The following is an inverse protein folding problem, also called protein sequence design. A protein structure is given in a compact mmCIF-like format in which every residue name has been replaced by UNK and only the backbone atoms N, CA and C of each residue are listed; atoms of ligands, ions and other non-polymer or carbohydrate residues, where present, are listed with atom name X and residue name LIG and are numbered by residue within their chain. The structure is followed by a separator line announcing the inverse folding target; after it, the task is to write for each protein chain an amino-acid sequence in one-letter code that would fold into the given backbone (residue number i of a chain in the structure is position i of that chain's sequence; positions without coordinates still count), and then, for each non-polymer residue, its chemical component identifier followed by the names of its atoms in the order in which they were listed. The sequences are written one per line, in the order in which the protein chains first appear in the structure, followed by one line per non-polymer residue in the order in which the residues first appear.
data_IF_629938763650
#
_entry.id   IF_629938763650
#
_cell.length_a   1.000
_cell.length_b   1.000
_cell.length_c   1.000
_cell.angle_alpha   90.00
_cell.angle_beta   90.00
_cell.angle_gamma   90.00
#
_symmetry.space_group_name_H-M   'P 1'
#
loop_
_entity.id
_entity.type
_entity.pdbx_description
1 polymer ?
#
# COMPACT_ATOMS: atom_id res chain seq x y z
N UNK A 1 -22.10 18.63 -5.72
CA UNK A 1 -21.64 17.88 -4.79
C UNK A 1 -20.31 17.83 -5.17
N UNK A 2 -19.16 17.68 -4.76
CA UNK A 2 -17.29 17.35 -4.75
C UNK A 2 -17.37 15.77 -4.40
N UNK A 3 -16.51 15.39 -5.71
CA UNK A 3 -16.46 14.00 -5.22
C UNK A 3 -15.61 13.31 -4.17
N UNK A 4 -15.75 11.87 -3.28
CA UNK A 4 -14.69 12.05 -2.47
C UNK A 4 -13.37 12.24 -2.88
N UNK A 5 -13.10 11.89 -3.99
CA UNK A 5 -11.45 12.13 -4.52
C UNK A 5 -10.98 13.80 -3.56
N UNK A 6 -12.01 14.53 -4.57
CA UNK A 6 -11.52 15.83 -4.48
C UNK A 6 -11.58 16.51 -2.70
N UNK A 7 -12.37 15.71 -2.02
CA UNK A 7 -12.58 16.06 -0.73
C UNK A 7 -11.11 15.47 0.03
N UNK A 8 -10.08 13.84 -0.15
CA UNK A 8 -9.29 13.59 -0.21
C UNK A 8 -8.32 14.53 -0.50
N UNK A 9 -7.64 14.98 -1.82
CA UNK A 9 -6.99 16.04 -2.40
C UNK A 9 -6.95 16.96 -1.62
N UNK A 10 -7.91 18.02 -1.52
CA UNK A 10 -8.26 19.57 -0.48
C UNK A 10 -7.75 19.06 1.23
N UNK A 11 -7.78 17.63 1.69
CA UNK A 11 -7.24 17.18 2.87
C UNK A 11 -5.74 17.02 3.07
N UNK A 12 -5.76 16.18 2.07
CA UNK A 12 -3.88 16.10 1.69
C UNK A 12 -3.40 17.28 1.24
N UNK A 13 -3.75 18.09 0.73
CA UNK A 13 -2.99 19.43 0.65
C UNK A 13 -3.38 20.52 1.50
N UNK A 14 -4.18 20.15 2.25
CA UNK A 14 -4.55 21.20 3.70
C UNK A 14 -2.70 20.34 5.03
N UNK A 15 -3.05 19.43 4.80
CA UNK A 15 -1.76 18.56 5.84
C UNK A 15 -0.89 18.58 5.27
N UNK A 16 -0.14 19.33 3.81
CA UNK A 16 1.38 19.14 3.79
C UNK A 16 0.87 21.05 3.72
N UNK A 17 -0.17 21.89 4.01
CA UNK A 17 0.41 23.59 4.10
C UNK A 17 0.07 23.58 5.44
N UNK A 18 0.29 22.75 6.13
CA UNK A 18 0.38 23.11 7.80
C UNK A 18 1.77 23.82 8.17
N UNK A 19 2.50 25.22 7.89
CA UNK A 19 3.53 25.34 8.53
C UNK A 19 3.77 25.22 9.61
N UNK A 20 5.10 24.52 10.32
CA UNK A 20 5.46 24.55 11.68
C UNK A 20 5.67 25.63 12.00
N UNK A 21 4.73 26.22 13.61
CA UNK A 21 5.18 27.78 13.70
C UNK A 21 6.48 27.47 14.39
N UNK A 22 7.41 28.21 13.61
CA UNK A 22 8.97 28.75 13.75
C UNK A 22 10.23 27.46 13.01
N UNK A 23 9.97 27.20 11.58
CA UNK A 23 11.34 27.42 10.92
C UNK A 23 12.38 25.96 10.86
N UNK A 24 11.50 25.05 11.80
CA UNK A 24 12.01 23.50 11.85
C UNK A 24 10.73 22.94 11.52
N UNK A 25 11.13 21.96 10.85
CA UNK A 25 10.63 20.72 10.44
C UNK A 25 9.62 19.86 11.37
N UNK A 26 8.45 19.95 11.69
CA UNK A 26 8.25 19.08 13.34
C UNK A 26 8.74 17.82 13.27
N UNK A 27 9.19 17.47 14.73
CA UNK A 27 9.92 16.08 14.60
C UNK A 27 8.90 15.24 14.17
N UNK A 28 7.50 15.26 14.01
CA UNK A 28 6.37 14.07 13.42
C UNK A 28 6.60 14.35 11.42
N UNK A 29 6.63 15.15 11.29
CA UNK A 29 7.44 15.34 9.35
C UNK A 29 7.22 13.48 9.31
N UNK A 30 8.28 13.38 9.49
CA UNK A 30 8.96 12.30 9.19
C UNK A 30 9.19 11.28 9.25
N UNK A 31 8.13 11.07 10.32
CA UNK A 31 7.25 9.87 10.60
C UNK A 31 5.86 9.85 9.96
N UNK A 32 5.59 10.92 9.59
CA UNK A 32 4.25 10.82 9.12
C UNK A 32 4.47 10.12 7.32
N UNK A 33 5.33 11.03 6.85
CA UNK A 33 6.09 10.63 5.67
C UNK A 33 5.99 9.24 5.20
N UNK A 34 6.78 8.26 6.35
CA UNK A 34 7.36 6.97 6.80
C UNK A 34 6.00 6.11 6.75
N UNK A 35 5.01 6.42 7.19
CA UNK A 35 3.56 6.15 7.77
C UNK A 35 2.96 5.73 6.52
N UNK A 36 2.46 7.00 5.64
CA UNK A 36 2.23 7.01 4.33
C UNK A 36 2.72 5.75 3.15
N UNK A 37 4.30 6.25 3.39
CA UNK A 37 5.10 4.87 2.41
C UNK A 37 4.08 3.79 2.56
N UNK A 38 4.47 3.08 4.42
CA UNK A 38 3.76 1.89 4.49
C UNK A 38 2.03 1.69 4.27
N UNK A 39 1.57 2.79 4.39
CA UNK A 39 0.25 2.33 3.90
C UNK A 39 0.22 2.30 2.49
N UNK A 40 0.78 2.68 1.43
CA UNK A 40 0.70 2.72 0.25
C UNK A 40 1.54 1.29 -0.54
N UNK A 41 2.28 1.18 0.42
CA UNK A 41 3.13 -0.36 -0.07
C UNK A 41 1.85 -1.42 0.65
N UNK A 42 1.44 -1.12 1.47
CA UNK A 42 0.14 -2.47 2.30
C UNK A 42 -1.03 -2.31 0.93
N UNK A 43 -1.52 -1.18 0.64
CA UNK A 43 -2.20 -1.26 -0.96
C UNK A 43 -1.74 -1.93 -2.07
N UNK A 44 -0.74 -1.86 -1.95
CA UNK A 44 -0.02 -2.24 -3.66
C UNK A 44 0.13 -3.89 -3.16
N UNK A 45 0.29 -4.35 -2.37
CA UNK A 45 0.13 -5.98 -1.90
C UNK A 45 -0.89 -6.50 -1.68
N UNK A 46 -1.69 -5.73 -1.16
CA UNK A 46 -3.51 -6.01 -1.37
C UNK A 46 -4.17 -6.08 -2.50
N UNK A 47 -3.68 -4.97 -3.45
CA UNK A 47 -4.67 -5.27 -4.94
C UNK A 47 -3.40 -6.27 -5.61
N UNK A 48 -2.58 -6.52 -5.27
CA UNK A 48 -1.75 -7.72 -6.25
C UNK A 48 -2.22 -9.07 -5.44
N UNK A 49 -2.37 -9.35 -4.06
CA UNK A 49 -3.09 -10.70 -3.93
C UNK A 49 -4.21 -11.23 -4.25
N UNK A 50 -4.93 -9.69 -4.28
CA UNK A 50 -6.55 -9.92 -4.69
C UNK A 50 -6.55 -10.42 -6.62
N UNK A 51 -5.14 -9.58 -7.08
CA UNK A 51 -5.37 -9.98 -8.56
C UNK A 51 -4.79 -10.97 -9.34
N UNK A 52 -3.91 -11.55 -8.14
CA UNK A 52 -3.53 -13.07 -8.43
C UNK A 52 -5.02 -14.56 -7.90
N UNK A 53 -5.61 -13.90 -6.38
CA UNK A 53 -6.42 -14.77 -6.53
C UNK A 53 -7.63 -14.67 -7.25
N UNK A 54 -8.08 -13.39 -7.61
CA UNK A 54 -9.03 -13.37 -9.10
C UNK A 54 -8.81 -14.02 -10.49
N UNK A 55 -7.45 -13.90 -10.73
CA UNK A 55 -6.32 -14.58 -12.27
C UNK A 55 -7.00 -16.23 -11.96
N UNK A 56 -6.53 -16.73 -10.57
CA UNK A 56 -6.62 -18.06 -10.30
C UNK A 56 -8.33 -18.43 -10.25
N UNK A 57 -9.15 -17.84 -9.82
CA UNK A 57 -10.38 -17.80 -9.45
C UNK A 57 -10.88 -18.36 -11.30
N UNK A 58 -10.11 -17.32 -11.74
CA UNK A 58 -11.64 -17.46 -13.21
C UNK A 58 -10.57 -18.65 -14.04
N UNK A 59 -9.79 -19.17 -13.41
CA UNK A 59 -9.24 -20.23 -14.62
C UNK A 59 -8.10 -19.54 -15.46
N UNK A 60 -7.58 -18.65 -14.96
CA UNK A 60 -6.93 -17.73 -16.26
C UNK A 60 -5.48 -18.66 -16.71
N UNK A 61 -4.90 -19.69 -15.80
CA UNK A 61 -3.92 -20.26 -16.10
C UNK A 61 -4.29 -21.49 -16.82
N UNK A 62 -3.50 -22.31 -17.79
CA UNK A 62 -3.59 -23.28 -18.41
C UNK A 62 -4.26 -24.34 -17.68
N UNK A 63 -3.20 -24.66 -16.60
CA UNK A 63 -2.70 -25.67 -15.54
C UNK A 63 -4.01 -26.19 -14.88
N UNK A 64 -5.21 -24.76 -14.52
CA UNK A 64 -6.32 -25.12 -14.06
C UNK A 64 -7.01 -25.79 -14.93
N UNK A 65 -6.84 -25.70 -15.95
CA UNK A 65 -8.22 -26.57 -16.95
C UNK A 65 -7.52 -28.14 -16.74
N UNK A 66 -8.42 -28.82 -16.46
CA UNK A 66 -8.42 -30.12 -15.79
C UNK A 66 -8.83 -30.64 -17.24
N UNK A 67 -8.17 -31.55 -17.82
CA UNK A 67 -8.61 -32.47 -19.18
C UNK A 67 -10.20 -32.65 -19.25
N UNK A 68 -10.74 -32.05 -20.19
CA UNK A 68 -12.03 -31.99 -21.27
C UNK A 68 -12.49 -31.51 -21.78
N UNK A 69 -11.75 -30.23 -22.82
CA UNK A 69 -11.76 -29.98 -23.83
C UNK A 69 -10.24 -29.67 -24.65
N UNK A 70 -10.59 -30.97 -25.17
CA UNK A 70 -9.60 -30.52 -26.61
C UNK A 70 -10.68 -30.21 -27.64
N UNK A 71 -10.26 -28.55 -27.85
CA UNK A 71 -10.52 -28.18 -28.79
C UNK A 71 -9.63 -28.61 -30.11
N UNK A 72 -10.61 -29.49 -30.62
CA UNK A 72 -9.77 -29.63 -32.14
C UNK A 72 -9.70 -28.59 -32.41
N UNK A 73 -8.16 -27.61 -33.01
CA UNK A 73 -8.07 -26.89 -34.28
C UNK A 73 -7.17 -27.48 -34.90
N UNK A 74 -7.06 -28.63 -35.75
CA UNK A 74 -6.34 -28.98 -36.39
C UNK A 74 -6.58 -27.50 -37.55
N UNK A 75 -5.89 -26.73 -38.07
CA UNK A 75 -5.49 -26.12 -39.04
C UNK A 75 -4.04 -25.28 -39.22
N UNK A 76 -3.33 -26.80 -39.95
CA UNK A 76 -2.06 -26.10 -41.03
C UNK A 76 -2.51 -25.15 -41.75
N UNK A 77 -1.81 -24.22 -41.80
CA UNK A 77 -1.57 -22.94 -42.83
C UNK A 77 -0.66 -22.70 -42.63
N UNK A 78 0.19 -22.40 -43.68
CA UNK A 78 1.67 -21.60 -43.77
C UNK A 78 1.33 -20.43 -43.98
N UNK A 79 1.82 -19.26 -43.04
CA UNK A 79 1.35 -18.08 -42.74
C UNK A 79 2.09 -17.18 -41.77
N UNK A 80 3.51 -17.26 -42.09
CA UNK A 80 3.78 -15.80 -42.05
C UNK A 80 3.95 -15.30 -40.27
N UNK A 81 5.01 -15.16 -39.60
CA UNK A 81 5.89 -14.03 -39.28
C UNK A 81 5.53 -13.31 -37.88
N UNK A 82 6.63 -13.30 -37.23
CA UNK A 82 7.00 -12.01 -35.66
C UNK A 82 6.52 -13.01 -34.70
N UNK A 83 7.33 -14.08 -33.95
CA UNK A 83 6.82 -14.30 -32.57
C UNK A 83 7.68 -13.00 -32.15
N UNK A 84 6.55 -12.91 -31.44
CA UNK A 84 6.41 -12.14 -29.40
C UNK A 84 5.85 -13.43 -29.41
N UNK A 85 6.11 -14.16 -28.67
CA UNK A 85 5.71 -15.58 -27.89
C UNK A 85 5.30 -14.83 -26.63
N UNK A 86 3.55 -15.64 -26.49
CA UNK A 86 3.02 -15.01 -25.25
C UNK A 86 4.22 -15.36 -23.65
N UNK A 87 4.21 -14.12 -22.84
CA UNK A 87 4.73 -14.77 -21.75
C UNK A 87 4.55 -16.05 -20.97
N UNK A 88 5.90 -16.69 -21.00
CA UNK A 88 4.99 -17.94 -20.24
C UNK A 88 3.85 -17.95 -19.01
N UNK A 89 2.73 -18.68 -19.17
CA UNK A 89 1.86 -19.09 -18.25
C UNK A 89 2.75 -19.55 -16.92
N UNK A 90 2.51 -18.53 -15.44
CA UNK A 90 3.11 -19.32 -14.35
C UNK A 90 2.37 -20.48 -14.02
N UNK A 91 3.32 -21.47 -13.40
CA UNK A 91 3.30 -22.32 -12.77
C UNK A 91 2.12 -22.36 -11.61
N UNK A 92 1.30 -23.74 -11.07
CA UNK A 92 0.59 -23.60 -9.89
C UNK A 92 1.57 -23.04 -8.63
N UNK A 93 2.81 -23.95 -8.33
CA UNK A 93 3.48 -23.32 -7.87
C UNK A 93 4.31 -21.76 -7.39
N UNK A 94 4.66 -21.41 -8.99
CA UNK A 94 5.20 -19.77 -9.19
C UNK A 94 3.77 -18.91 -8.31
N UNK A 95 2.52 -19.27 -9.07
CA UNK A 95 1.33 -18.61 -8.16
C UNK A 95 1.75 -18.71 -6.80
N UNK A 96 1.44 -20.14 -6.35
CA UNK A 96 1.19 -20.30 -4.51
C UNK A 96 2.54 -19.45 -3.95
N UNK A 97 3.83 -19.38 -4.26
CA UNK A 97 5.15 -18.79 -3.75
C UNK A 97 4.56 -17.54 -3.98
N UNK A 98 4.38 -16.56 -4.90
CA UNK A 98 3.50 -15.02 -5.09
C UNK A 98 2.69 -14.91 -4.55
N UNK A 99 1.59 -15.78 -4.11
CA UNK A 99 0.46 -15.31 -2.88
C UNK A 99 1.47 -15.34 -1.70
N UNK A 100 2.14 -16.28 -1.24
CA UNK A 100 2.95 -16.53 -0.31
C UNK A 100 3.64 -15.21 0.43
N UNK A 101 4.61 -14.75 -0.28
CA UNK A 101 5.23 -13.55 -0.27
C UNK A 101 4.45 -12.47 -0.10
N UNK A 102 3.36 -12.12 -1.14
CA UNK A 102 2.22 -11.10 -0.60
C UNK A 102 1.73 -11.04 0.31
N UNK A 103 1.33 -12.30 1.28
CA UNK A 103 1.19 -12.37 2.39
C UNK A 103 1.94 -11.70 3.64
N UNK A 104 3.38 -12.49 3.38
CA UNK A 104 3.99 -12.45 4.26
C UNK A 104 4.37 -10.60 4.34
N UNK A 105 4.90 -10.30 2.94
CA UNK A 105 4.73 -8.95 3.11
C UNK A 105 3.48 -7.68 3.69
N UNK A 106 2.66 -8.21 3.30
CA UNK A 106 1.53 -7.67 4.45
C UNK A 106 1.57 -7.19 5.63
N UNK A 107 1.89 -9.01 6.18
CA UNK A 107 2.40 -8.79 7.49
C UNK A 107 3.34 -8.31 8.07
N UNK A 108 4.48 -7.80 7.43
CA UNK A 108 5.67 -7.09 7.78
C UNK A 108 5.35 -5.86 7.68
N UNK A 109 4.50 -5.40 7.20
CA UNK A 109 4.27 -4.02 6.92
C UNK A 109 3.20 -3.66 7.49
N UNK A 110 2.33 -4.11 8.10
CA UNK A 110 1.53 -4.33 9.21
C UNK A 110 2.25 -3.60 10.23
N UNK A 111 3.29 -4.60 10.80
CA UNK A 111 3.62 -4.47 11.82
C UNK A 111 4.71 -3.49 11.85
N UNK A 112 5.14 -3.29 10.57
CA UNK A 112 6.03 -1.65 10.80
C UNK A 112 5.02 -0.45 10.76
N UNK A 113 4.10 -0.77 10.35
CA UNK A 113 2.83 0.81 10.18
C UNK A 113 3.07 1.09 11.67
N UNK A 114 2.74 -0.15 12.77
CA UNK A 114 2.03 -0.59 14.46
C UNK A 114 3.09 0.50 15.22
N UNK A 115 4.73 -0.26 14.66
CA UNK A 115 5.99 0.37 14.87
C UNK A 115 5.94 1.82 15.07
N UNK A 116 5.86 2.54 13.70
CA UNK A 116 4.87 3.67 13.58
C UNK A 116 4.27 4.32 13.79
N UNK A 117 3.82 3.92 14.15
CA UNK A 117 1.81 4.45 15.05
C UNK A 117 2.82 4.89 16.48
N UNK A 118 3.05 3.64 16.94
CA UNK A 118 3.86 4.23 18.37
C UNK A 118 4.62 5.36 18.57
N UNK A 119 5.23 5.05 17.22
CA UNK A 119 6.69 6.45 17.75
C UNK A 119 5.99 7.61 17.44
N UNK A 120 4.99 7.79 16.35
CA UNK A 120 4.24 9.14 16.40
C UNK A 120 3.30 9.65 17.68
N UNK A 121 3.40 8.32 18.52
CA UNK A 121 2.36 8.64 19.51
C UNK A 121 3.08 9.28 20.40
N UNK A 122 4.13 8.69 20.74
CA UNK A 122 4.78 9.48 21.64
C UNK A 122 5.41 10.57 21.58
N UNK A 123 6.28 11.11 19.96
CA UNK A 123 6.47 12.10 19.46
C UNK A 123 5.33 13.14 20.01
N UNK A 124 4.14 13.33 19.47
CA UNK A 124 2.46 13.93 19.75
C UNK A 124 2.84 13.79 21.38
N UNK A 125 3.01 13.07 22.32
CA UNK A 125 2.55 12.76 23.38
C UNK A 125 4.08 13.82 24.38
N UNK A 126 5.12 13.72 23.90
CA UNK A 126 6.29 14.60 24.33
C UNK A 126 5.84 15.61 23.92
N UNK A 127 5.88 16.18 22.91
CA UNK A 127 5.35 18.32 22.69
C UNK A 127 4.05 18.36 23.58
N UNK A 128 3.09 17.78 23.79
CA UNK A 128 1.73 18.15 24.62
C UNK A 128 2.24 17.95 26.28
N UNK A 129 3.41 17.46 26.64
CA UNK A 129 3.44 17.25 27.91
C UNK A 129 4.62 18.47 27.76
N UNK A 130 5.02 18.86 26.94
CA UNK A 130 6.25 20.54 26.94
C UNK A 130 5.75 21.89 26.89
N UNK A 131 4.58 21.87 26.41
CA UNK A 131 3.36 23.03 26.29
C UNK A 131 2.43 23.22 27.56
N UNK A 132 2.55 21.95 28.33
CA UNK A 132 1.88 22.38 29.65
C UNK A 132 2.79 22.73 30.63
N UNK A 133 4.56 21.72 30.29
CA UNK A 133 5.14 22.83 31.58
C UNK A 133 5.60 23.83 30.93
N UNK A 134 5.45 24.57 30.24
CA UNK A 134 6.25 26.23 29.73
C UNK A 134 4.91 27.17 29.89
N UNK A 135 3.40 26.67 30.87
CA UNK A 135 2.86 27.74 30.76
C UNK A 135 3.39 28.21 32.31
N UNK A 136 3.60 29.91 31.73
CA UNK A 136 4.15 30.62 32.82
C UNK A 136 3.21 31.13 34.29
N UNK A 137 3.68 30.75 34.78
CA UNK A 137 3.58 30.96 36.09
C UNK A 137 2.53 32.37 36.25
N UNK A 138 1.23 31.65 36.30
CA UNK A 138 0.40 33.41 36.28
C UNK A 138 0.63 33.91 37.77
N UNK A 139 1.39 34.96 37.27
CA UNK A 139 1.04 35.60 38.97
C UNK A 139 -0.09 36.07 39.51
N UNK A 140 -0.25 35.73 40.36
CA UNK A 140 -1.05 36.19 41.65
C UNK A 140 -1.34 37.72 41.45
N UNK A 141 -2.70 38.01 40.67
CA UNK A 141 -2.93 39.53 40.41
C UNK A 141 -3.46 39.74 41.49
N UNK A 142 -2.51 41.17 42.47
CA UNK A 142 -2.61 41.50 43.45
C UNK A 142 -3.75 41.43 44.92
#
# INVERSE_FOLDING_TARGET
MRSATQCFQDLSNRTRCLPAPGGAAPEWEPAIDRLQRLEQRKLQLTMTQYTLRLSAARGAFSWQKSDGQAAESHQHGPGCGHGHGAPPVPTEEELAGALQETIQGLEETVAEINEQADELYEIVRNERDQDLGTAPDAAPCS
#
